data_IF_000234748635
#
_entry.id   IF_000234748635
#
_cell.length_a   1.000
_cell.length_b   1.000
_cell.length_c   1.000
_cell.angle_alpha   90.00
_cell.angle_beta   90.00
_cell.angle_gamma   90.00
#
_symmetry.space_group_name_H-M   'P 1'
#
loop_
_entity.id
_entity.type
_entity.pdbx_description
1 polymer ?
#
# COMPACT_ATOMS: atom_id res chain seq x y z
N UNK A 1 -52.54 -29.24 50.79
CA UNK A 1 -52.68 -29.00 49.30
C UNK A 1 -52.79 -27.18 49.31
N UNK A 2 -51.65 -27.02 48.74
CA UNK A 2 -51.16 -26.62 47.40
C UNK A 2 -49.59 -26.68 47.31
N UNK A 3 -48.64 -27.13 46.49
CA UNK A 3 -46.62 -26.85 46.66
C UNK A 3 -47.37 -26.06 45.26
N UNK A 4 -46.31 -24.95 45.17
CA UNK A 4 -46.31 -24.08 43.86
C UNK A 4 -44.47 -24.26 43.63
N UNK A 5 -44.37 -25.04 42.75
CA UNK A 5 -42.99 -25.76 42.18
C UNK A 5 -42.63 -24.55 40.99
N UNK A 6 -41.22 -24.31 41.61
CA UNK A 6 -40.86 -23.09 40.29
C UNK A 6 -39.84 -23.61 39.31
N UNK A 7 -40.25 -23.51 37.94
CA UNK A 7 -39.63 -24.16 37.12
C UNK A 7 -38.33 -23.34 36.19
N UNK A 8 -37.37 -23.10 36.68
CA UNK A 8 -36.08 -22.95 35.95
C UNK A 8 -35.39 -23.64 34.98
N UNK A 9 -35.96 -23.29 33.76
CA UNK A 9 -35.29 -23.68 32.47
C UNK A 9 -33.86 -23.45 32.48
N UNK A 10 -32.99 -23.91 32.89
CA UNK A 10 -31.80 -23.88 32.36
C UNK A 10 -31.25 -24.51 30.75
N UNK A 11 -31.25 -23.47 30.22
CA UNK A 11 -31.02 -23.40 28.22
C UNK A 11 -29.69 -24.46 28.42
N UNK A 12 -29.30 -25.31 27.80
CA UNK A 12 -28.27 -26.20 27.66
C UNK A 12 -27.72 -25.91 26.47
N UNK A 13 -26.35 -24.77 26.35
CA UNK A 13 -25.68 -24.74 25.18
C UNK A 13 -25.02 -25.81 25.19
N UNK A 14 -25.49 -26.82 23.36
CA UNK A 14 -24.77 -28.01 23.20
C UNK A 14 -23.30 -27.53 23.04
N UNK A 15 -22.56 -28.30 23.17
CA UNK A 15 -21.10 -28.97 22.78
C UNK A 15 -20.68 -28.29 21.33
N UNK A 16 -22.03 -29.09 20.29
CA UNK A 16 -21.97 -29.35 18.91
C UNK A 16 -21.87 -27.83 18.52
N UNK A 17 -22.83 -26.69 19.21
CA UNK A 17 -23.00 -25.72 18.55
C UNK A 17 -22.36 -24.47 18.85
N UNK A 18 -21.04 -25.03 19.75
CA UNK A 18 -19.71 -24.37 19.71
C UNK A 18 -18.91 -24.99 18.59
N UNK A 19 -18.39 -26.17 18.56
CA UNK A 19 -18.12 -26.59 17.74
C UNK A 19 -17.86 -25.75 16.22
N UNK A 20 -19.01 -26.03 15.51
CA UNK A 20 -19.50 -25.45 14.92
C UNK A 20 -19.43 -23.79 14.35
N UNK A 21 -19.73 -22.85 15.32
CA UNK A 21 -19.44 -21.66 15.64
C UNK A 21 -17.49 -21.55 15.87
N UNK A 22 -17.09 -21.83 16.15
CA UNK A 22 -15.75 -21.89 16.21
C UNK A 22 -15.02 -22.54 14.84
N UNK A 23 -15.68 -23.42 13.99
CA UNK A 23 -15.34 -24.20 12.61
C UNK A 23 -15.33 -22.85 11.50
N UNK A 24 -16.62 -21.95 11.35
CA UNK A 24 -17.07 -21.00 10.93
C UNK A 24 -15.52 -20.09 10.67
N UNK A 25 -15.18 -19.42 11.72
CA UNK A 25 -14.26 -18.41 12.63
C UNK A 25 -13.08 -18.65 11.50
N UNK A 26 -12.44 -20.03 12.04
CA UNK A 26 -11.33 -20.52 11.29
C UNK A 26 -11.13 -20.39 10.01
N UNK A 27 -12.02 -20.62 9.65
CA UNK A 27 -12.35 -20.87 7.93
C UNK A 27 -12.28 -19.17 7.44
N UNK A 28 -13.18 -18.55 8.21
CA UNK A 28 -12.63 -17.04 7.14
C UNK A 28 -11.16 -16.46 7.55
N UNK A 29 -10.95 -16.59 8.81
CA UNK A 29 -9.37 -16.33 8.64
C UNK A 29 -8.43 -17.17 7.65
N UNK A 30 -8.64 -18.18 7.53
CA UNK A 30 -7.59 -19.26 6.12
C UNK A 30 -8.27 -18.62 4.54
N UNK A 31 -9.33 -17.91 4.65
CA UNK A 31 -9.93 -17.78 3.33
C UNK A 31 -8.66 -15.42 3.08
N UNK A 32 -8.54 -14.95 4.06
CA UNK A 32 -8.20 -14.02 3.77
C UNK A 32 -6.69 -13.75 3.47
N UNK A 33 -6.41 -14.78 3.58
CA UNK A 33 -4.80 -15.23 3.26
C UNK A 33 -5.03 -16.01 1.79
N UNK A 34 -5.59 -16.53 1.50
CA UNK A 34 -5.59 -16.95 -0.23
C UNK A 34 -6.13 -15.53 -0.56
N UNK A 35 -6.88 -15.27 -0.16
CA UNK A 35 -7.05 -13.82 -1.15
C UNK A 35 -5.88 -12.77 -0.90
N UNK A 36 -4.84 -12.71 0.22
CA UNK A 36 -3.66 -12.47 -0.40
C UNK A 36 -2.75 -12.42 -1.40
N UNK A 37 -2.99 -13.88 -0.99
CA UNK A 37 -2.02 -14.86 -2.46
C UNK A 37 -2.17 -14.48 -3.69
N UNK A 38 -3.40 -14.27 -3.48
CA UNK A 38 -4.34 -14.43 -4.90
C UNK A 38 -4.23 -13.27 -6.00
N UNK A 39 -3.87 -12.21 -4.82
CA UNK A 39 -3.75 -10.54 -5.34
C UNK A 39 -2.17 -10.67 -6.26
N UNK A 40 -1.33 -11.30 -5.42
CA UNK A 40 0.34 -11.31 -6.15
C UNK A 40 0.47 -12.03 -6.99
N UNK A 41 -0.94 -13.00 -7.75
CA UNK A 41 -0.69 -13.50 -8.97
C UNK A 41 -2.07 -12.99 -9.54
N UNK A 42 -2.53 -11.83 -9.49
CA UNK A 42 -3.52 -11.42 -9.97
C UNK A 42 -3.20 -10.08 -11.23
N UNK A 43 -1.53 -10.12 -11.59
CA UNK A 43 -0.91 -9.57 -13.17
C UNK A 43 -0.32 -10.72 -13.48
N UNK A 44 -0.04 -10.74 -14.94
CA UNK A 44 0.99 -11.77 -15.40
C UNK A 44 1.63 -11.48 -15.23
N UNK A 45 2.88 -11.82 -13.91
CA UNK A 45 3.91 -11.50 -13.70
C UNK A 45 4.35 -10.03 -13.43
N UNK A 46 3.72 -8.76 -13.68
CA UNK A 46 3.67 -7.56 -13.33
C UNK A 46 3.47 -6.89 -12.23
N UNK A 47 4.31 -6.02 -11.77
CA UNK A 47 4.01 -5.59 -10.46
C UNK A 47 2.97 -3.51 -11.30
N UNK A 48 2.37 -4.07 -10.99
CA UNK A 48 1.20 -2.27 -10.67
C UNK A 48 2.09 -1.32 -9.72
N UNK A 49 1.94 -0.21 -10.24
CA UNK A 49 2.21 0.99 -9.79
C UNK A 49 1.58 1.77 -9.07
N UNK A 50 1.40 3.02 -8.49
CA UNK A 50 0.70 3.68 -8.04
C UNK A 50 1.75 5.17 -7.48
N UNK A 51 1.88 6.19 -8.37
CA UNK A 51 2.39 7.29 -8.20
C UNK A 51 1.60 7.98 -7.10
N UNK A 52 2.06 8.21 -5.89
CA UNK A 52 1.52 9.50 -5.55
C UNK A 52 2.44 10.87 -5.16
N UNK A 53 2.14 12.12 -5.53
CA UNK A 53 3.17 12.87 -5.98
C UNK A 53 3.57 13.35 -7.51
N UNK A 54 2.86 13.79 -8.37
CA UNK A 54 3.00 13.97 -9.94
C UNK A 54 4.02 15.10 -10.07
N UNK A 55 5.28 15.58 -9.11
CA UNK A 55 6.25 16.28 -9.76
C UNK A 55 7.75 15.64 -10.10
N UNK A 56 8.69 16.62 -10.53
CA UNK A 56 9.72 16.24 -10.99
C UNK A 56 10.56 14.79 -10.79
N UNK A 57 10.47 14.58 -9.19
CA UNK A 57 11.03 13.18 -8.63
C UNK A 57 10.08 12.42 -8.43
N UNK A 58 8.87 12.60 -8.46
CA UNK A 58 7.69 11.66 -8.49
C UNK A 58 7.65 10.68 -10.31
N UNK A 59 7.83 11.86 -11.19
CA UNK A 59 7.85 10.95 -12.36
C UNK A 59 9.19 10.54 -12.57
N UNK A 60 10.50 10.91 -12.23
CA UNK A 60 11.92 10.28 -12.15
C UNK A 60 11.52 8.76 -11.32
N UNK A 61 11.05 9.12 -10.01
CA UNK A 61 10.68 7.47 -9.47
C UNK A 61 9.98 6.59 -10.21
N UNK A 62 9.02 6.99 -11.03
CA UNK A 62 8.49 5.54 -12.15
C UNK A 62 9.40 5.68 -13.06
N UNK A 63 9.96 6.36 -13.62
CA UNK A 63 11.10 6.24 -14.72
C UNK A 63 11.83 5.37 -14.43
N UNK A 64 12.73 5.31 -13.09
CA UNK A 64 13.55 4.91 -12.38
C UNK A 64 13.22 3.28 -12.36
N UNK A 65 12.14 3.04 -11.30
CA UNK A 65 11.19 1.72 -11.88
C UNK A 65 10.55 1.22 -12.63
N UNK A 66 10.74 1.79 -13.82
CA UNK A 66 10.55 1.12 -15.38
C UNK A 66 12.13 0.63 -15.96
N UNK A 67 13.18 1.32 -15.09
CA UNK A 67 14.73 1.07 -15.97
C UNK A 67 15.19 -0.10 -15.11
N UNK A 68 14.45 -0.30 -13.93
CA UNK A 68 14.78 -1.63 -12.48
C UNK A 68 14.19 -2.86 -13.45
N UNK A 69 12.92 -2.81 -13.73
CA UNK A 69 12.62 -4.20 -14.07
C UNK A 69 11.39 -3.73 -15.28
N UNK A 70 11.55 -4.89 -16.47
CA UNK A 70 10.70 -4.18 -17.65
C UNK A 70 9.08 -4.74 -16.91
N UNK A 71 8.66 -5.64 -16.27
CA UNK A 71 7.30 -6.05 -15.51
C UNK A 71 6.82 -5.01 -14.87
N UNK A 72 7.29 -3.79 -14.59
CA UNK A 72 6.59 -2.75 -14.07
C UNK A 72 5.75 -1.92 -15.19
N UNK A 73 4.17 -1.50 -14.54
CA UNK A 73 3.39 -0.56 -14.99
C UNK A 73 2.93 -0.09 -14.14
N UNK A 74 2.32 1.66 -14.56
CA UNK A 74 1.94 2.80 -14.14
C UNK A 74 0.37 2.27 -13.97
N UNK A 75 -0.51 1.82 -12.92
CA UNK A 75 -2.04 2.07 -12.99
C UNK A 75 -2.79 2.91 -12.33
N UNK A 76 -1.96 3.73 -11.61
CA UNK A 76 -2.86 5.14 -10.63
C UNK A 76 -1.83 6.06 -10.13
N UNK A 77 -2.27 7.75 -10.40
CA UNK A 77 -1.51 8.36 -9.99
C UNK A 77 -2.62 9.46 -9.11
N UNK A 78 -2.00 9.73 -8.39
CA UNK A 78 -2.63 10.97 -7.71
C UNK A 78 -1.38 12.02 -7.24
N UNK A 79 -2.16 13.51 -7.52
CA UNK A 79 -1.62 15.04 -6.85
C UNK A 79 -2.57 15.88 -6.50
N UNK A 80 -2.58 16.50 -5.49
CA UNK A 80 -3.31 17.79 -5.04
C UNK A 80 -3.81 18.72 -6.43
N UNK A 81 -2.82 18.84 -7.38
CA UNK A 81 -2.84 19.55 -8.30
C UNK A 81 -3.35 18.83 -9.74
N UNK A 82 -3.98 19.15 -10.73
CA UNK A 82 -4.46 18.42 -11.90
C UNK A 82 -2.95 18.92 -13.17
N UNK A 83 -2.18 20.10 -13.04
CA UNK A 83 -1.17 20.36 -14.12
C UNK A 83 -0.28 19.51 -13.71
N UNK A 84 0.54 19.10 -12.49
CA UNK A 84 1.30 18.34 -12.26
C UNK A 84 0.71 16.75 -12.61
N UNK A 85 -0.43 16.58 -12.45
CA UNK A 85 -0.79 15.39 -12.98
C UNK A 85 -0.42 15.12 -14.03
N UNK A 86 -0.74 16.01 -15.10
CA UNK A 86 -1.16 15.74 -16.20
C UNK A 86 0.05 15.78 -16.81
N UNK A 87 0.89 16.86 -16.16
CA UNK A 87 2.26 17.12 -16.84
C UNK A 87 3.41 15.95 -16.72
N UNK A 88 2.88 15.14 -15.22
CA UNK A 88 3.55 13.74 -15.35
C UNK A 88 3.72 12.94 -16.41
N UNK A 89 1.96 12.93 -16.28
CA UNK A 89 1.31 11.37 -17.39
C UNK A 89 1.47 11.27 -18.49
N UNK A 90 1.93 13.13 -18.97
CA UNK A 90 2.33 13.47 -20.57
C UNK A 90 3.72 12.68 -20.77
N UNK A 91 4.41 13.27 -20.08
CA UNK A 91 6.26 12.82 -20.02
C UNK A 91 6.81 11.93 -19.52
N UNK A 92 5.80 10.49 -18.99
CA UNK A 92 5.66 8.91 -18.77
C UNK A 92 4.86 8.18 -19.63
N UNK A 93 4.08 9.13 -20.10
CA UNK A 93 3.25 8.24 -21.73
C UNK A 93 4.62 8.25 -23.07
N UNK A 94 5.17 9.67 -23.04
CA UNK A 94 6.12 9.54 -24.20
C UNK A 94 7.71 8.74 -23.48
N UNK A 95 7.82 8.10 -22.67
CA UNK A 95 8.73 7.59 -22.22
C UNK A 95 8.35 5.97 -22.54
N UNK A 96 7.38 5.15 -22.19
CA UNK A 96 6.92 3.96 -21.99
C UNK A 96 5.48 3.77 -21.59
N UNK A 97 4.90 4.39 -23.27
CA UNK A 97 3.74 4.44 -23.33
C UNK A 97 2.59 2.85 -23.29
N UNK A 98 3.53 1.80 -23.56
CA UNK A 98 2.86 0.70 -23.15
C UNK A 98 2.76 0.04 -21.82
N UNK A 99 3.49 0.53 -21.19
CA UNK A 99 3.78 0.88 -19.61
C UNK A 99 2.91 1.57 -18.48
N UNK A 100 1.82 2.40 -19.30
CA UNK A 100 1.44 3.65 -18.50
C UNK A 100 -0.31 3.34 -18.68
N UNK A 101 -0.36 2.55 -18.10
CA UNK A 101 -2.20 2.33 -18.29
C UNK A 101 -3.64 3.07 -17.47
N UNK A 102 -2.50 4.53 -16.80
CA UNK A 102 -3.67 5.27 -16.18
C UNK A 102 -4.57 6.32 -17.27
N UNK A 103 -5.93 6.15 -16.81
CA UNK A 103 -6.74 6.71 -17.56
C UNK A 103 -7.38 7.99 -16.55
N UNK A 104 -8.59 8.55 -17.00
CA UNK A 104 -8.97 9.57 -16.27
C UNK A 104 -9.96 9.14 -14.72
N UNK A 105 -10.24 7.52 -15.02
CA UNK A 105 -10.85 7.11 -13.78
C UNK A 105 -9.69 6.65 -12.45
N UNK A 106 -8.26 6.25 -13.35
CA UNK A 106 -7.20 6.03 -12.10
C UNK A 106 -6.07 7.19 -12.04
N UNK A 107 -6.72 8.60 -12.33
CA UNK A 107 -5.93 10.12 -12.59
C UNK A 107 -6.93 10.67 -11.08
N UNK A 108 -6.42 10.61 -10.08
CA UNK A 108 -7.53 11.35 -8.66
C UNK A 108 -6.28 12.51 -8.50
N UNK A 109 -7.16 13.79 -8.33
CA UNK A 109 -6.96 14.73 -8.20
C UNK A 109 -7.38 15.16 -6.65
N UNK A 110 -6.83 15.77 -5.66
CA UNK A 110 -6.71 16.37 -4.09
C UNK A 110 -6.22 15.74 -3.10
N UNK A 111 -6.63 16.53 -2.07
CA UNK A 111 -6.22 16.33 -1.00
C UNK A 111 -6.17 14.90 -0.28
N UNK A 112 -7.52 14.07 -0.67
CA UNK A 112 -7.74 13.05 -0.12
C UNK A 112 -7.08 11.72 -1.71
N UNK A 113 -6.66 12.19 -3.03
CA UNK A 113 -6.41 11.41 -3.90
C UNK A 113 -5.83 10.58 -3.75
N UNK A 114 -4.55 10.55 -2.49
CA UNK A 114 -3.45 9.30 -2.29
C UNK A 114 -4.41 8.31 -1.61
N UNK A 115 -5.40 8.44 -1.16
CA UNK A 115 -6.08 7.24 -0.74
C UNK A 115 -6.87 6.59 -1.63
N UNK A 116 -7.86 6.99 -2.49
CA UNK A 116 -8.10 6.47 -4.00
C UNK A 116 -7.19 5.87 -4.93
N UNK A 117 -5.78 5.89 -4.96
CA UNK A 117 -4.57 5.81 -5.96
C UNK A 117 -3.79 3.99 -4.52
N UNK A 118 -4.18 4.61 -3.49
CA UNK A 118 -3.65 3.27 -3.02
C UNK A 118 -4.63 1.93 -2.72
N UNK A 119 -5.77 2.68 -3.02
CA UNK A 119 -7.01 1.41 -2.98
C UNK A 119 -7.20 1.00 -4.55
N UNK A 120 -6.62 1.33 -5.38
CA UNK A 120 -6.68 1.12 -6.61
C UNK A 120 -6.14 -0.15 -6.65
N UNK A 121 -6.06 -1.17 -7.57
CA UNK A 121 -5.63 -2.50 -8.19
C UNK A 121 -3.96 -2.33 -8.26
N UNK A 122 -3.49 -1.65 -7.21
CA UNK A 122 -1.75 -1.69 -7.26
C UNK A 122 -1.07 -2.72 -6.31
N UNK A 123 0.33 -2.73 -6.71
CA UNK A 123 1.15 -3.78 -5.48
C UNK A 123 2.25 -2.69 -4.90
N UNK A 124 2.76 -1.70 -5.20
CA UNK A 124 3.94 -0.79 -4.95
C UNK A 124 3.34 0.59 -5.31
N UNK A 125 3.47 1.11 -3.74
CA UNK A 125 2.99 2.81 -3.85
C UNK A 125 4.43 3.76 -3.85
N UNK A 126 4.87 4.72 -5.30
CA UNK A 126 5.32 5.27 -4.87
C UNK A 126 5.20 6.79 -4.08
N UNK A 127 5.76 6.91 -2.94
CA UNK A 127 5.49 8.30 -2.07
C UNK A 127 6.76 9.56 -2.84
N UNK A 128 5.96 10.21 -3.37
CA UNK A 128 7.50 11.15 -3.89
C UNK A 128 6.47 12.69 -3.68
N UNK A 129 5.45 12.65 -2.59
CA UNK A 129 4.94 14.25 -2.46
C UNK A 129 5.82 14.62 -1.22
N UNK A 130 5.63 16.18 -1.12
CA UNK A 130 6.25 16.90 0.06
C UNK A 130 6.49 16.19 1.33
N UNK A 131 7.34 16.18 2.62
CA UNK A 131 7.98 15.34 3.48
C UNK A 131 7.01 15.55 4.83
N UNK A 132 6.25 16.73 4.68
CA UNK A 132 5.02 16.67 5.36
C UNK A 132 3.84 15.86 5.40
N UNK A 133 3.74 15.32 4.45
CA UNK A 133 2.49 14.37 4.26
C UNK A 133 2.61 13.22 4.38
N UNK A 134 4.24 12.82 3.95
CA UNK A 134 4.62 11.66 3.85
C UNK A 134 4.26 10.42 4.75
N UNK A 135 4.64 11.19 6.02
CA UNK A 135 4.01 9.82 7.31
C UNK A 135 2.64 9.45 7.03
N UNK A 136 1.79 10.30 6.61
CA UNK A 136 -0.34 9.59 6.40
C UNK A 136 0.08 9.51 5.69
N UNK A 137 0.71 9.57 4.15
CA UNK A 137 0.56 8.64 3.05
C UNK A 137 1.15 6.90 3.55
N UNK A 138 2.02 7.32 4.12
CA UNK A 138 2.98 5.58 4.02
C UNK A 138 2.48 4.87 5.12
N UNK A 139 1.60 5.45 6.46
CA UNK A 139 0.85 5.01 7.09
C UNK A 139 -0.62 4.10 6.46
N UNK A 140 -0.99 4.78 5.27
CA UNK A 140 -2.54 4.76 4.89
C UNK A 140 -1.67 3.28 3.44
N UNK A 141 -0.64 3.75 3.00
CA UNK A 141 -0.56 2.39 1.94
C UNK A 141 -0.28 1.21 2.97
N UNK A 142 0.86 1.16 3.85
CA UNK A 142 1.18 0.24 5.05
C UNK A 142 -0.06 -0.71 5.23
N UNK A 143 -0.73 0.33 5.60
CA UNK A 143 -2.38 -0.37 6.52
C UNK A 143 -3.44 -0.82 5.66
N UNK A 144 -3.27 -0.59 4.01
CA UNK A 144 -3.77 -1.34 3.08
C UNK A 144 -3.24 -2.33 2.20
N UNK A 145 -1.87 -2.64 2.97
CA UNK A 145 -1.37 -3.76 2.72
C UNK A 145 -0.07 -3.59 1.37
N UNK A 146 0.18 -2.23 0.92
CA UNK A 146 0.88 -2.31 -0.08
C UNK A 146 2.24 -2.36 0.13
N UNK A 147 3.26 -2.02 -1.20
CA UNK A 147 4.69 -2.52 -0.96
C UNK A 147 4.87 -0.93 -1.24
N UNK A 148 6.00 0.13 -0.77
CA UNK A 148 6.12 0.96 -0.73
C UNK A 148 7.63 1.26 -0.93
N UNK A 149 8.15 2.10 -1.76
CA UNK A 149 9.07 3.43 -2.12
C UNK A 149 8.85 4.37 -1.54
N UNK A 150 9.47 5.44 -0.66
CA UNK A 150 9.23 6.06 0.26
C UNK A 150 10.51 7.63 -0.24
N UNK A 151 10.36 8.56 -0.98
CA UNK A 151 11.37 9.38 -1.18
C UNK A 151 11.54 10.00 0.78
N UNK A 152 13.44 10.32 0.46
CA UNK A 152 13.55 10.85 1.66
C UNK A 152 13.31 12.37 1.35
N UNK A 153 13.26 13.29 2.40
CA UNK A 153 13.32 12.60 3.95
C UNK A 153 11.91 12.07 4.34
N UNK A 154 11.63 11.08 5.05
CA UNK A 154 10.31 10.19 5.50
C UNK A 154 9.45 10.92 6.53
N UNK A 155 9.96 12.04 7.16
CA UNK A 155 9.20 13.09 7.73
C UNK A 155 10.03 14.44 7.93
N UNK A 156 8.94 15.35 8.51
CA UNK A 156 9.95 17.08 8.83
C UNK A 156 9.68 17.33 10.46
N UNK A 157 9.58 16.13 11.02
CA UNK A 157 9.31 16.59 12.39
C UNK A 157 9.53 15.64 13.13
N UNK A 158 9.72 15.42 14.89
CA UNK A 158 9.41 14.08 15.53
C UNK A 158 8.62 13.64 15.87
N UNK A 159 7.15 13.91 16.22
CA UNK A 159 5.99 13.02 15.83
C UNK A 159 6.02 12.41 14.65
N UNK A 160 6.32 12.82 13.22
CA UNK A 160 5.95 12.10 12.03
C UNK A 160 7.17 11.45 11.89
N UNK A 161 8.21 11.41 12.52
CA UNK A 161 9.30 10.42 13.11
C UNK A 161 8.64 9.03 13.00
N UNK A 162 8.45 9.10 14.25
CA UNK A 162 7.67 8.37 15.50
C UNK A 162 6.52 7.44 14.50
N UNK A 163 6.17 8.51 14.23
CA UNK A 163 4.47 7.55 13.58
C UNK A 163 5.33 6.54 12.19
N UNK A 164 6.66 7.10 10.95
CA UNK A 164 7.34 6.26 10.42
C UNK A 164 7.67 5.00 11.07
N UNK A 165 8.00 5.17 12.30
CA UNK A 165 9.10 4.05 12.67
C UNK A 165 7.62 2.99 13.15
N UNK A 166 6.62 3.08 14.04
CA UNK A 166 5.85 2.63 13.81
C UNK A 166 4.96 1.57 12.58
N UNK A 167 4.99 2.90 11.75
CA UNK A 167 4.56 2.06 10.51
C UNK A 167 5.32 1.26 9.33
N UNK A 168 7.10 1.52 9.87
CA UNK A 168 7.88 0.48 9.60
C UNK A 168 7.85 -0.78 10.35
N UNK A 169 7.91 -0.86 11.71
CA UNK A 169 7.73 -2.10 11.97
C UNK A 169 6.14 -2.72 11.56
N UNK A 170 5.40 -1.99 11.44
CA UNK A 170 4.02 -2.91 11.32
C UNK A 170 4.20 -3.23 9.28
N UNK A 171 4.90 -2.78 8.53
CA UNK A 171 5.34 -2.89 7.54
C UNK A 171 5.72 -4.32 7.55
N UNK A 172 7.15 -4.53 8.34
CA UNK A 172 7.75 -5.82 9.03
C UNK A 172 6.89 -6.87 9.10
N UNK A 173 6.01 -6.78 10.03
CA UNK A 173 5.11 -7.26 10.80
C UNK A 173 4.27 -8.19 9.84
N UNK A 174 3.76 -7.34 8.50
CA UNK A 174 2.97 -7.83 7.48
C UNK A 174 3.52 -8.94 6.27
N UNK A 175 4.95 -8.10 6.03
CA UNK A 175 5.58 -9.07 5.23
C UNK A 175 6.19 -8.39 3.82
N UNK A 176 5.83 -6.83 4.12
CA UNK A 176 5.44 -5.70 3.09
C UNK A 176 7.31 -5.49 3.08
N UNK A 177 7.93 -5.08 1.96
CA UNK A 177 8.41 -4.55 1.69
C UNK A 177 8.56 -2.43 1.56
N UNK A 178 9.21 -2.16 2.55
CA UNK A 178 9.79 -0.49 2.66
C UNK A 178 10.74 -0.30 2.33
N UNK A 179 11.27 0.69 1.63
CA UNK A 179 12.40 1.33 1.01
C UNK A 179 12.20 3.09 0.91
N UNK A 180 13.37 3.45 1.68
CA UNK A 180 13.78 4.22 1.33
C UNK A 180 14.71 5.18 0.19
N UNK A 181 13.54 6.40 -0.66
CA UNK A 181 14.37 6.91 -1.70
C UNK A 181 15.99 7.30 -1.83
N UNK A 182 16.81 6.85 -0.89
CA UNK A 182 18.06 7.14 -0.58
C UNK A 182 18.90 6.34 -1.13
N UNK A 183 18.89 6.59 -2.60
CA UNK A 183 19.88 6.15 -3.85
C UNK A 183 21.62 5.85 -3.30
N UNK A 184 22.06 6.98 -2.89
CA UNK A 184 23.26 6.46 -2.57
C UNK A 184 23.72 5.23 -1.79
N UNK A 185 22.66 4.61 -1.04
CA UNK A 185 22.90 2.91 -0.49
C UNK A 185 22.81 1.92 -1.61
N UNK A 186 22.80 2.32 -2.90
CA UNK A 186 22.48 1.64 -3.97
C UNK A 186 24.31 1.96 -4.72
N UNK A 187 24.33 3.47 -5.06
CA UNK A 187 25.97 3.62 -5.72
C UNK A 187 27.15 3.00 -5.43
N UNK A 188 27.46 2.53 -6.91
CA UNK A 188 28.77 1.52 -6.68
C UNK A 188 30.07 2.02 -5.74
N UNK A 189 30.25 3.56 -6.57
CA UNK A 189 31.13 4.06 -5.55
C UNK A 189 30.81 4.94 -3.80
N UNK A 190 29.98 4.83 -3.54
CA UNK A 190 29.65 5.29 -2.04
C UNK A 190 29.46 3.73 -0.90
N UNK A 191 29.35 2.61 -1.83
CA UNK A 191 29.44 1.25 -1.63
C UNK A 191 30.74 0.81 -1.38
N UNK A 192 31.37 1.32 -2.68
CA UNK A 192 32.93 0.81 -2.28
C UNK A 192 33.77 1.75 -1.16
N UNK A 193 33.35 3.06 -1.09
CA UNK A 193 33.73 4.01 0.14
C UNK A 193 33.53 3.91 1.35
N UNK A 194 32.47 3.63 1.78
CA UNK A 194 31.78 3.39 3.10
C UNK A 194 31.12 1.95 3.57
N UNK A 195 31.40 1.59 2.94
CA UNK A 195 30.72 -0.76 3.85
C UNK A 195 32.41 -0.70 3.43
#
# INVERSE_FOLDING_TARGET
MTDRNTKKTQGTTSRRRFLKTSGVIAGAAAGLSIARSAHAAGSEGYLNLALIGCGGRGTGAVANAFDADPRTRLVAMADAFEDRLQTSLTNLKKRAPDRVLVDKSTSFVGFDAYQKAIEADVDVVLLATPPHFRPIHLKAAIEAGKHVFCEKPVAVDAPGIRSVLQTSELAAQKGLSLVSGLCWRYHTATRETIQ
#
